data_IF_398137652346
#
_entry.id   IF_398137652346
#
_cell.length_a   1.000
_cell.length_b   1.000
_cell.length_c   1.000
_cell.angle_alpha   90.00
_cell.angle_beta   90.00
_cell.angle_gamma   90.00
#
_symmetry.space_group_name_H-M   'P 1'
#
loop_
_entity.id
_entity.type
_entity.pdbx_description
1 polymer ?
#
# COMPACT_ATOMS: atom_id res chain seq x y z
N UNK A 1 -7.45 6.34 -2.95
CA UNK A 1 -8.63 5.79 -4.17
C UNK A 1 -6.97 4.69 -5.07
N UNK A 2 -7.66 3.25 -4.93
CA UNK A 2 -6.62 2.47 -5.85
C UNK A 2 -6.54 2.60 -7.74
N UNK A 3 -7.42 3.35 -8.21
CA UNK A 3 -7.87 3.57 -9.74
C UNK A 3 -7.94 2.09 -10.18
N UNK A 4 -9.05 1.27 -9.45
CA UNK A 4 -9.87 0.42 -10.07
C UNK A 4 -11.60 0.62 -10.04
N UNK A 5 -11.78 -0.32 -10.91
CA UNK A 5 -13.55 0.09 -10.99
C UNK A 5 -14.04 -1.22 -10.47
N UNK A 6 -15.10 -1.44 -9.56
CA UNK A 6 -15.06 -2.58 -8.33
C UNK A 6 -16.31 -3.26 -9.48
N UNK A 7 -16.78 -3.16 -10.22
CA UNK A 7 -17.78 -3.87 -11.24
C UNK A 7 -16.81 -4.26 -12.42
N UNK A 8 -15.40 -3.98 -12.79
CA UNK A 8 -14.92 -4.67 -13.80
C UNK A 8 -14.17 -5.99 -12.78
N UNK A 9 -13.59 -7.06 -13.93
CA UNK A 9 -13.46 -7.79 -13.28
C UNK A 9 -11.57 -8.00 -12.85
N UNK A 10 -11.22 -8.60 -12.13
CA UNK A 10 -9.53 -8.60 -12.24
C UNK A 10 -8.59 -8.44 -13.06
N UNK A 11 -8.91 -9.14 -14.28
CA UNK A 11 -8.53 -9.40 -15.90
C UNK A 11 -8.44 -8.04 -15.78
N UNK A 12 -9.69 -7.44 -15.95
CA UNK A 12 -9.44 -5.72 -17.12
C UNK A 12 -9.12 -4.67 -16.58
N UNK A 13 -9.34 -4.81 -15.17
CA UNK A 13 -8.46 -3.95 -14.20
C UNK A 13 -7.40 -3.81 -14.12
N UNK A 14 -6.28 -5.30 -14.05
CA UNK A 14 -4.51 -5.32 -14.13
C UNK A 14 -4.26 -4.82 -15.58
N UNK A 15 -5.59 -4.88 -16.92
CA UNK A 15 -4.63 -4.48 -18.19
C UNK A 15 -5.23 -3.56 -18.59
N UNK A 16 -6.07 -2.64 -17.70
CA UNK A 16 -6.75 -1.23 -18.02
C UNK A 16 -5.99 -0.60 -19.03
N UNK A 17 -6.46 -0.32 -20.44
CA UNK A 17 -5.28 0.78 -20.90
C UNK A 17 -4.17 0.01 -21.55
N UNK A 18 -4.09 -1.45 -21.03
CA UNK A 18 -2.90 -1.66 -21.88
C UNK A 18 -3.29 -3.29 -22.42
N UNK A 19 -4.42 -4.07 -22.53
CA UNK A 19 -4.75 -4.59 -22.70
C UNK A 19 -4.19 -5.58 -23.81
N UNK A 20 -3.80 -7.19 -23.83
CA UNK A 20 -2.73 -8.00 -24.48
C UNK A 20 -3.99 -8.15 -25.71
N UNK A 21 -3.52 -8.33 -27.24
CA UNK A 21 -4.21 -8.15 -28.36
C UNK A 21 -3.83 -9.21 -28.94
N UNK A 22 -4.92 -10.34 -29.78
CA UNK A 22 -4.56 -11.11 -30.49
C UNK A 22 -5.49 -11.00 -31.59
N UNK A 23 -4.79 -11.18 -32.92
CA UNK A 23 -5.79 -11.30 -34.32
C UNK A 23 -4.55 -10.68 -35.30
N UNK A 24 -5.14 -10.41 -36.44
CA UNK A 24 -4.80 -9.97 -37.44
C UNK A 24 -4.41 -8.10 -37.11
N UNK A 25 -3.48 -7.81 -38.45
CA UNK A 25 -3.14 -6.23 -37.71
C UNK A 25 -4.21 -5.93 -38.24
N UNK A 26 -4.93 -6.02 -38.88
CA UNK A 26 -6.16 -4.83 -38.89
C UNK A 26 -7.90 -5.36 -38.13
N UNK A 27 -7.64 -6.26 -37.37
CA UNK A 27 -8.70 -7.39 -36.80
C UNK A 27 -8.23 -7.46 -35.13
N UNK A 28 -7.73 -6.90 -34.09
CA UNK A 28 -7.01 -6.89 -33.43
C UNK A 28 -8.42 -6.86 -31.90
N UNK A 29 -8.37 -8.28 -31.14
CA UNK A 29 -9.23 -8.25 -30.11
C UNK A 29 -8.59 -8.22 -28.66
N UNK A 30 -9.29 -8.25 -27.66
CA UNK A 30 -8.43 -8.46 -26.64
C UNK A 30 -8.30 -9.91 -26.02
N UNK A 31 -7.63 -10.73 -26.07
CA UNK A 31 -7.03 -12.09 -25.46
C UNK A 31 -7.14 -12.37 -24.22
N UNK A 32 -8.50 -12.37 -23.70
CA UNK A 32 -9.32 -12.77 -22.32
C UNK A 32 -8.49 -13.91 -21.48
N UNK A 33 -8.28 -14.67 -22.62
CA UNK A 33 -7.47 -15.89 -22.14
C UNK A 33 -5.86 -15.59 -21.28
N UNK A 34 -5.03 -15.39 -22.25
CA UNK A 34 -3.70 -14.66 -21.95
C UNK A 34 -3.61 -13.86 -20.94
N UNK A 35 -4.61 -12.51 -20.88
CA UNK A 35 -4.96 -11.70 -19.96
C UNK A 35 -4.81 -12.38 -18.69
N UNK A 36 -6.28 -13.54 -18.09
CA UNK A 36 -6.62 -14.18 -16.87
C UNK A 36 -5.24 -14.89 -17.25
N UNK A 37 -4.67 -15.75 -17.47
CA UNK A 37 -3.65 -16.65 -17.09
C UNK A 37 -2.09 -15.20 -16.26
N UNK A 38 -1.72 -14.30 -16.79
CA UNK A 38 -1.05 -13.55 -16.29
C UNK A 38 -1.83 -13.00 -15.76
N UNK A 39 -3.20 -12.80 -14.90
CA UNK A 39 -3.48 -11.70 -14.36
C UNK A 39 -3.26 -12.82 -13.05
N UNK A 40 -3.55 -13.85 -12.54
CA UNK A 40 -3.42 -15.06 -11.87
C UNK A 40 -2.14 -15.78 -11.17
N UNK A 41 -1.53 -15.54 -12.65
CA UNK A 41 0.15 -15.86 -12.23
C UNK A 41 0.50 -14.93 -11.28
N UNK A 42 0.45 -13.32 -11.71
CA UNK A 42 0.70 -12.18 -11.09
C UNK A 42 0.32 -12.18 -9.82
N UNK A 43 -0.98 -12.14 -9.18
CA UNK A 43 -1.66 -12.36 -8.33
C UNK A 43 -1.17 -13.33 -7.12
N UNK A 44 -1.21 -14.69 -7.96
CA UNK A 44 -0.42 -15.90 -7.06
C UNK A 44 0.77 -15.50 -6.54
N UNK A 45 1.93 -15.02 -7.59
CA UNK A 45 3.49 -14.49 -6.94
C UNK A 45 3.55 -13.80 -5.86
N UNK A 46 2.49 -13.29 -5.39
CA UNK A 46 2.17 -12.36 -3.60
C UNK A 46 1.24 -13.19 -3.14
N UNK A 47 0.48 -14.87 -3.29
CA UNK A 47 0.31 -15.09 -2.21
C UNK A 47 -1.11 -15.08 -2.29
N UNK A 48 -1.74 -14.36 -3.03
CA UNK A 48 -3.13 -13.91 -3.80
C UNK A 48 -3.68 -15.23 -4.99
N UNK A 49 -4.57 -15.87 -4.44
CA UNK A 49 -5.40 -17.06 -4.71
C UNK A 49 -6.31 -16.34 -5.85
N UNK A 50 -6.17 -16.00 -6.74
CA UNK A 50 -7.17 -15.48 -7.72
C UNK A 50 -7.74 -16.99 -8.43
N UNK A 51 -8.99 -17.61 -7.55
CA UNK A 51 -9.75 -18.44 -8.26
C UNK A 51 -10.04 -18.01 -9.77
N UNK A 52 -10.62 -17.20 -9.74
CA UNK A 52 -11.94 -16.66 -10.83
C UNK A 52 -11.09 -15.23 -11.34
N UNK A 53 -10.14 -15.02 -12.50
CA UNK A 53 -9.92 -13.70 -12.59
C UNK A 53 -10.91 -13.02 -13.07
N UNK A 54 -12.19 -13.35 -13.24
CA UNK A 54 -13.10 -12.76 -14.06
C UNK A 54 -14.21 -12.12 -13.28
N UNK A 55 -14.13 -13.00 -12.09
CA UNK A 55 -14.43 -12.17 -10.68
C UNK A 55 -14.41 -10.43 -10.55
N UNK A 56 -15.44 -9.82 -10.14
CA UNK A 56 -15.40 -8.02 -10.12
C UNK A 56 -14.59 -7.75 -9.54
N UNK A 57 -13.67 -6.72 -9.48
CA UNK A 57 -12.69 -6.27 -7.79
C UNK A 57 -13.76 -6.06 -6.51
N UNK A 58 -14.84 -5.04 -6.70
CA UNK A 58 -15.43 -4.94 -5.67
C UNK A 58 -15.83 -6.30 -4.56
N UNK A 59 -15.50 -7.61 -4.94
CA UNK A 59 -15.67 -8.61 -4.19
C UNK A 59 -14.61 -9.46 -4.00
N UNK A 60 -13.18 -8.76 -3.81
CA UNK A 60 -11.99 -8.64 -3.10
C UNK A 60 -11.92 -7.95 -1.87
N UNK A 61 -10.80 -8.47 -1.03
CA UNK A 61 -10.61 -7.92 0.36
C UNK A 61 -9.94 -6.42 0.19
N UNK A 62 -10.09 -5.60 0.83
CA UNK A 62 -9.20 -4.36 0.77
C UNK A 62 -7.57 -4.29 0.22
N UNK A 63 -7.09 -5.26 0.96
CA UNK A 63 -5.84 -5.96 0.97
C UNK A 63 -5.26 -6.61 -0.63
N UNK A 64 -6.41 -7.02 -0.96
CA UNK A 64 -6.13 -8.35 -2.30
C UNK A 64 -5.95 -7.04 -2.87
N UNK A 65 -7.18 -5.92 -3.07
CA UNK A 65 -7.52 -4.73 -3.77
C UNK A 65 -6.24 -3.65 -4.20
N UNK A 66 -5.51 -3.42 -2.63
CA UNK A 66 -4.00 -2.88 -2.82
C UNK A 66 -3.18 -3.67 -3.90
N UNK A 67 -2.62 -4.83 -3.05
CA UNK A 67 -1.85 -5.57 -3.99
C UNK A 67 -2.00 -5.90 -5.53
N UNK A 68 -3.11 -6.05 -5.96
CA UNK A 68 -3.65 -5.75 -7.38
C UNK A 68 -3.02 -4.77 -7.91
N UNK A 69 -3.39 -3.50 -7.59
CA UNK A 69 -2.93 -2.05 -7.78
C UNK A 69 -1.34 -2.37 -8.04
N UNK A 70 -0.75 -2.71 -6.42
CA UNK A 70 0.42 -2.52 -6.88
C UNK A 70 1.38 -3.48 -7.87
N UNK A 71 0.54 -4.74 -8.07
CA UNK A 71 1.00 -5.79 -8.87
C UNK A 71 1.21 -5.43 -10.72
N UNK A 72 -0.38 -5.17 -10.62
CA UNK A 72 -0.42 -4.14 -12.31
C UNK A 72 0.76 -3.06 -11.98
N UNK A 73 1.50 -2.26 -11.44
CA UNK A 73 2.19 -1.25 -11.37
C UNK A 73 3.67 -1.68 -11.59
N UNK A 74 3.95 -3.02 -10.87
CA UNK A 74 5.33 -3.28 -11.20
C UNK A 74 5.18 -4.31 -12.57
N UNK A 75 3.98 -4.84 -12.56
CA UNK A 75 3.74 -5.37 -14.62
C UNK A 75 4.09 -4.57 -15.74
N UNK A 76 3.62 -3.58 -15.54
CA UNK A 76 3.97 -2.28 -16.76
C UNK A 76 5.20 -1.78 -16.29
N UNK A 77 5.96 -2.10 -15.17
CA UNK A 77 7.27 -1.19 -15.11
C UNK A 77 7.73 -0.26 -14.47
N UNK A 78 6.92 0.01 -13.53
CA UNK A 78 6.92 1.12 -12.84
C UNK A 78 8.89 0.96 -12.08
N UNK A 79 8.98 2.23 -12.22
CA UNK A 79 10.33 2.68 -11.48
C UNK A 79 10.24 2.55 -10.12
N UNK A 80 9.14 3.40 -9.82
CA UNK A 80 9.18 4.27 -8.37
C UNK A 80 7.57 4.23 -7.93
N UNK A 81 7.09 3.34 -7.05
CA UNK A 81 5.93 3.33 -6.20
C UNK A 81 5.55 4.34 -5.12
N UNK A 82 4.64 4.73 -5.40
CA UNK A 82 4.35 5.83 -4.15
C UNK A 82 2.85 5.10 -3.80
N UNK A 83 2.68 4.90 -2.59
CA UNK A 83 1.92 4.38 -1.69
C UNK A 83 1.38 5.44 -0.28
N UNK A 84 -0.05 5.49 -0.25
CA UNK A 84 -0.41 6.70 0.68
C UNK A 84 -1.05 5.94 1.24
N UNK A 85 -1.48 5.91 2.62
CA UNK A 85 -2.18 5.18 3.70
C UNK A 85 -2.64 3.59 2.89
N UNK A 86 -1.23 2.74 2.31
CA UNK A 86 -2.04 1.42 1.76
C UNK A 86 -2.62 0.93 2.74
N UNK A 87 -2.39 1.04 4.50
CA UNK A 87 -2.88 -0.12 5.45
C UNK A 87 -3.88 0.85 6.52
N UNK A 88 -4.49 1.61 6.12
CA UNK A 88 -5.49 2.17 6.93
C UNK A 88 -6.64 2.29 6.97
N UNK A 89 -7.24 1.34 6.24
CA UNK A 89 -8.20 0.53 6.60
C UNK A 89 -8.63 -1.33 6.07
N UNK A 90 -7.33 -1.54 6.51
CA UNK A 90 -7.00 -2.91 6.66
C UNK A 90 -6.87 -3.56 8.08
N UNK A 91 -7.77 -4.55 8.44
CA UNK A 91 -6.94 -5.62 9.38
C UNK A 91 -5.74 -5.88 9.76
N UNK A 92 -5.20 -6.49 10.67
CA UNK A 92 -3.85 -6.87 10.79
C UNK A 92 -3.15 -7.79 9.95
N UNK A 93 -4.04 -9.06 9.26
CA UNK A 93 -3.78 -9.95 8.73
C UNK A 93 -3.25 -9.57 7.01
N UNK A 94 -4.44 -8.40 7.01
CA UNK A 94 -4.47 -7.69 5.27
C UNK A 94 -3.37 -6.93 4.85
N UNK A 95 -3.02 -5.83 6.15
CA UNK A 95 -1.96 -4.85 6.20
C UNK A 95 -0.56 -5.66 6.47
N UNK A 96 -0.50 -6.56 6.95
CA UNK A 96 0.89 -7.63 6.56
C UNK A 96 1.07 -8.01 5.23
N UNK A 97 0.18 -8.77 4.66
CA UNK A 97 0.57 -8.70 3.53
C UNK A 97 0.81 -7.76 2.23
N UNK A 98 -0.17 -6.78 2.53
CA UNK A 98 0.63 -5.44 1.57
C UNK A 98 2.04 -5.16 1.63
N UNK A 99 2.18 -4.90 3.44
CA UNK A 99 3.93 -4.44 3.96
C UNK A 99 4.79 -5.72 3.20
N UNK A 100 4.15 -7.13 3.28
CA UNK A 100 5.16 -8.12 2.29
C UNK A 100 5.52 -7.87 1.42
N UNK A 101 4.31 -7.63 0.33
CA UNK A 101 4.75 -7.13 -0.36
C UNK A 101 5.22 -6.06 -1.07
N UNK A 102 5.18 -4.73 -0.37
CA UNK A 102 6.10 -3.59 -0.38
C UNK A 102 7.60 -3.97 -0.62
N UNK A 103 7.95 -5.03 0.68
CA UNK A 103 9.15 -5.64 0.85
C UNK A 103 9.84 -6.20 -0.25
N UNK A 104 9.04 -7.24 -0.88
CA UNK A 104 9.68 -7.65 -2.10
C UNK A 104 9.75 -6.92 -3.32
N UNK A 105 8.47 -5.95 -3.28
CA UNK A 105 8.75 -4.92 -4.49
C UNK A 105 10.28 -4.44 -4.40
N UNK A 106 10.31 -3.66 -3.03
CA UNK A 106 11.12 -2.97 -3.37
C UNK A 106 13.09 -3.82 -3.65
N UNK A 107 13.04 -4.96 -2.95
CA UNK A 107 14.06 -6.13 -3.23
C UNK A 107 13.83 -6.70 -4.84
N UNK A 108 12.83 -6.02 -5.69
CA UNK A 108 13.24 -6.46 -7.06
C UNK A 108 13.39 -5.09 -8.07
N UNK A 109 14.25 -3.96 -6.77
CA UNK A 109 15.02 -2.44 -7.40
C UNK A 109 13.99 -1.62 -7.60
N UNK A 110 12.29 -1.86 -7.29
CA UNK A 110 11.28 -0.94 -7.26
C UNK A 110 12.04 0.36 -6.03
N UNK A 111 11.71 1.64 -6.52
CA UNK A 111 12.22 2.18 -5.37
C UNK A 111 10.65 2.84 -4.70
N UNK A 112 10.05 2.30 -3.64
CA UNK A 112 9.38 2.45 -2.60
C UNK A 112 9.48 3.92 -1.88
N UNK A 113 8.17 5.05 -2.19
CA UNK A 113 8.05 6.02 -1.13
C UNK A 113 6.58 5.23 -0.34
N UNK A 114 6.35 4.98 1.30
CA UNK A 114 5.48 4.77 1.72
C UNK A 114 5.03 5.79 2.55
N UNK A 115 3.92 6.18 2.42
CA UNK A 115 3.32 7.31 3.42
C UNK A 115 2.26 6.93 4.12
N UNK A 116 2.58 7.18 5.46
CA UNK A 116 1.67 6.66 6.56
C UNK A 116 1.78 7.30 8.17
N UNK A 117 0.80 7.64 8.48
CA UNK A 117 0.84 8.13 10.03
C UNK A 117 1.07 6.83 10.96
N UNK A 118 1.00 5.77 10.29
CA UNK A 118 1.33 4.28 11.31
C UNK A 118 2.87 3.74 11.46
N UNK A 119 3.19 4.49 12.39
CA UNK A 119 5.16 3.71 12.90
C UNK A 119 5.06 2.49 12.83
N UNK A 120 4.28 1.77 13.51
CA UNK A 120 4.09 0.22 13.77
C UNK A 120 4.27 -0.46 12.12
N UNK A 121 3.67 -0.18 11.40
CA UNK A 121 3.71 -0.10 9.84
C UNK A 121 5.04 -0.16 8.99
N UNK A 122 5.26 1.11 9.10
CA UNK A 122 6.24 2.02 8.41
C UNK A 122 7.96 1.42 8.97
N UNK A 123 8.54 1.35 10.22
CA UNK A 123 9.44 1.03 10.47
C UNK A 123 9.83 -0.43 10.50
N UNK A 124 9.43 -1.65 10.50
CA UNK A 124 9.53 -2.75 9.97
C UNK A 124 10.15 -2.64 8.38
N UNK A 125 9.55 -2.03 7.39
CA UNK A 125 9.40 -2.35 6.18
C UNK A 125 10.33 -1.22 5.45
N UNK A 126 10.70 0.19 6.38
CA UNK A 126 11.50 1.37 5.63
C UNK A 126 13.19 1.26 6.10
N UNK A 127 13.75 1.82 5.01
CA UNK A 127 14.99 1.90 5.11
C UNK A 127 15.75 3.30 5.97
N UNK A 128 14.33 4.38 5.31
CA UNK A 128 14.64 5.91 5.57
C UNK A 128 13.81 6.47 6.36
N UNK A 129 13.05 7.08 7.04
CA UNK A 129 12.11 7.84 7.83
C UNK A 129 12.18 9.59 7.04
N UNK A 130 11.65 10.02 6.53
CA UNK A 130 11.22 11.85 6.52
C UNK A 130 10.12 12.15 7.39
N UNK A 131 10.14 12.56 8.49
CA UNK A 131 9.31 12.81 9.39
C UNK A 131 8.47 14.27 8.98
N UNK A 132 7.20 14.09 9.00
CA UNK A 132 6.72 15.53 8.74
C UNK A 132 5.45 15.68 9.39
N UNK A 133 5.47 17.03 10.12
CA UNK A 133 4.47 17.57 10.87
C UNK A 133 4.10 19.10 10.77
N UNK A 134 2.77 19.04 10.93
CA UNK A 134 2.20 20.18 10.17
C UNK A 134 3.02 21.17 9.00
N UNK A 135 3.60 20.69 8.10
CA UNK A 135 3.52 21.18 6.66
C UNK A 135 5.17 21.34 6.31
N UNK A 136 5.45 20.87 7.47
CA UNK A 136 7.05 21.05 8.26
C UNK A 136 8.22 19.55 7.99
N UNK A 137 9.16 19.84 7.43
CA UNK A 137 10.19 18.32 7.74
C UNK A 137 10.50 18.71 9.10
N UNK A 138 10.58 17.68 10.08
CA UNK A 138 11.76 17.30 11.32
C UNK A 138 12.84 16.90 10.79
N UNK A 139 13.39 16.64 9.76
CA UNK A 139 14.60 15.64 9.44
C UNK A 139 14.19 14.27 8.56
N UNK A 140 15.02 13.67 7.87
CA UNK A 140 15.39 12.33 7.34
C UNK A 140 16.80 12.19 8.14
N UNK A 141 16.01 10.57 8.65
CA UNK A 141 16.45 9.59 9.13
C UNK A 141 16.85 8.13 8.59
N UNK A 142 17.77 7.53 8.71
CA UNK A 142 18.46 6.32 8.14
C UNK A 142 17.57 5.02 9.32
N UNK A 143 17.56 4.14 9.36
CA UNK A 143 16.83 2.90 9.93
C UNK A 143 17.42 2.79 11.28
N UNK A 144 19.02 2.92 10.79
CA UNK A 144 20.14 2.81 11.62
C UNK A 144 20.32 3.50 12.82
N UNK A 145 20.04 5.04 12.43
CA UNK A 145 20.14 6.45 13.36
C UNK A 145 19.00 6.66 14.06
N UNK A 146 18.08 6.17 14.16
CA UNK A 146 16.59 6.54 14.87
C UNK A 146 15.85 5.27 15.42
N UNK A 147 15.49 4.68 16.66
CA UNK A 147 14.58 3.78 17.08
C UNK A 147 13.17 4.07 16.49
N UNK A 148 12.26 3.27 16.86
CA UNK A 148 11.21 3.25 16.85
C UNK A 148 10.29 4.74 17.56
N UNK A 149 10.44 4.25 19.23
CA UNK A 149 10.20 4.88 20.26
C UNK A 149 10.09 6.86 19.58
N UNK A 150 11.41 6.58 19.18
CA UNK A 150 11.70 8.44 19.11
C UNK A 150 11.06 8.74 17.59
N UNK A 151 10.85 8.17 16.41
CA UNK A 151 10.12 8.06 15.21
C UNK A 151 8.26 8.31 16.03
N UNK A 152 8.04 7.53 17.18
CA UNK A 152 6.84 7.75 17.48
C UNK A 152 6.77 8.81 18.32
N UNK A 153 7.73 9.72 18.82
CA UNK A 153 7.63 10.84 19.86
C UNK A 153 7.58 12.00 18.96
N UNK A 154 8.22 12.15 17.65
CA UNK A 154 8.31 13.02 16.73
C UNK A 154 6.48 13.23 15.53
N UNK A 155 6.57 11.90 15.55
CA UNK A 155 5.04 11.73 15.04
C UNK A 155 4.07 12.22 15.99
N UNK A 156 3.93 12.18 16.85
CA UNK A 156 2.84 12.40 18.10
C UNK A 156 3.04 13.61 18.94
N UNK A 157 3.91 14.37 18.39
CA UNK A 157 4.12 15.85 18.59
C UNK A 157 4.41 16.04 20.21
N UNK A 158 5.52 15.21 20.49
CA UNK A 158 6.03 14.94 22.04
C UNK A 158 5.29 16.27 22.93
N UNK A 159 5.57 17.19 23.10
CA UNK A 159 4.99 18.81 23.60
C UNK A 159 3.68 18.56 23.69
N UNK A 160 2.88 18.38 22.66
CA UNK A 160 1.20 18.33 22.94
C UNK A 160 0.74 17.12 23.81
N UNK A 161 1.10 15.68 23.41
CA UNK A 161 0.41 15.03 24.11
C UNK A 161 1.04 15.14 26.01
N UNK A 162 2.12 15.36 25.97
CA UNK A 162 2.41 16.18 27.58
C UNK A 162 1.83 17.11 28.00
N UNK A 163 1.45 18.13 27.52
CA UNK A 163 0.25 18.83 28.09
C UNK A 163 -0.67 18.60 27.88
N UNK A 164 -1.59 17.71 27.26
CA UNK A 164 -3.15 17.16 26.73
C UNK A 164 -2.74 16.42 28.00
N UNK A 165 -2.19 15.56 28.75
CA UNK A 165 -2.25 14.55 30.18
C UNK A 165 -2.30 15.26 30.62
N UNK A 166 -1.89 16.37 30.96
CA UNK A 166 -1.48 17.38 32.05
C UNK A 166 -2.77 17.78 31.71
N UNK A 167 -3.57 18.40 31.39
CA UNK A 167 -5.07 18.40 31.03
C UNK A 167 -6.10 17.64 31.25
N UNK A 168 -5.74 16.30 30.84
CA UNK A 168 -6.67 15.16 31.44
C UNK A 168 -6.77 15.17 32.66
N UNK A 169 -5.63 14.91 33.27
CA UNK A 169 -5.01 14.73 35.10
C UNK A 169 -5.56 15.52 35.84
N UNK A 170 -5.57 16.63 35.37
CA UNK A 170 -6.63 18.32 36.03
C UNK A 170 -7.71 18.10 36.15
N UNK A 171 -8.65 18.60 34.77
CA UNK A 171 -10.13 18.02 34.50
C UNK A 171 -10.79 16.48 35.48
N UNK A 172 -9.97 15.46 35.58
CA UNK A 172 -9.82 14.41 36.44
C UNK A 172 -9.83 14.86 37.43
N UNK A 173 -8.99 15.81 38.31
CA UNK A 173 -8.89 16.17 39.52
C UNK A 173 -10.48 16.84 40.09
N UNK A 174 -10.73 17.97 39.00
CA UNK A 174 -11.32 18.34 39.17
C UNK A 174 -12.96 18.27 39.24
N UNK A 175 -13.16 16.89 38.78
CA UNK A 175 -14.70 16.20 38.80
C UNK A 175 -14.63 14.93 39.76
N UNK A 176 -13.29 14.89 40.53
CA UNK A 176 -13.53 13.77 41.89
C UNK A 176 -13.55 14.65 42.60
#
# INVERSE_FOLDING_TARGET
>A
DLALVPLMSVTRNFFMGREPLKGLPFFKTFDIEKANQIAAERMGQIGIDVRDPSQAVGTMSGGERQCLAISRAIYFGAKVLVLDEPTSALGVHQASMVLKYVVKAASQGLAVILITHNVHHAYPVGNSFTVLNRGKSLGTFNKKDISREELLGMMAGGEELDKLEVELEEMNRINN
#
